data_IF_888104946658
#
_entry.id   IF_888104946658
#
_cell.length_a   1.000
_cell.length_b   1.000
_cell.length_c   1.000
_cell.angle_alpha   90.00
_cell.angle_beta   90.00
_cell.angle_gamma   90.00
#
_symmetry.space_group_name_H-M   'P 1'
#
loop_
_entity.id
_entity.type
_entity.pdbx_description
1 polymer ?
#
# COMPACT_ATOMS: atom_id res chain seq x y z
N UNK A 1 -8.41 22.33 0.47
CA UNK A 1 -8.21 22.18 2.39
C UNK A 1 -8.77 21.31 2.83
N UNK A 2 -8.06 20.27 2.80
CA UNK A 2 -8.86 18.67 3.50
C UNK A 2 -8.44 18.80 5.16
N UNK A 3 -9.81 19.62 5.81
CA UNK A 3 -10.26 18.87 7.20
C UNK A 3 -10.38 17.44 6.90
N UNK A 4 -9.21 17.08 8.30
CA UNK A 4 -8.75 15.87 8.77
C UNK A 4 -10.62 15.43 9.44
N UNK A 5 -11.62 14.65 9.40
CA UNK A 5 -12.12 13.77 10.46
C UNK A 5 -11.61 12.84 10.81
N UNK A 6 -11.21 12.76 12.04
CA UNK A 6 -10.33 11.84 13.35
C UNK A 6 -11.44 10.73 13.25
N UNK A 7 -11.49 9.28 13.01
CA UNK A 7 -11.49 8.39 14.13
C UNK A 7 -10.77 8.11 15.05
N UNK A 8 -11.30 7.78 16.66
CA UNK A 8 -10.40 7.52 17.35
C UNK A 8 -9.09 6.19 17.38
N UNK A 9 -8.00 6.40 17.44
CA UNK A 9 -7.48 5.21 18.26
C UNK A 9 -7.65 5.11 18.86
N UNK A 10 -7.63 3.05 19.17
CA UNK A 10 -8.17 2.45 20.71
C UNK A 10 -6.99 3.33 21.71
N UNK A 11 -8.02 3.73 22.75
CA UNK A 11 -7.17 4.14 23.79
C UNK A 11 -6.27 3.32 23.97
N UNK A 12 -4.92 4.18 24.80
CA UNK A 12 -3.49 3.62 25.20
C UNK A 12 -3.82 2.72 26.55
N UNK A 13 -3.21 1.43 26.49
CA UNK A 13 -2.83 0.95 27.56
C UNK A 13 -1.69 0.69 26.83
N UNK A 14 -0.44 1.38 26.87
CA UNK A 14 0.99 0.82 26.77
C UNK A 14 1.52 0.79 28.22
N UNK A 15 1.37 0.00 29.21
CA UNK A 15 2.20 -0.36 30.17
C UNK A 15 2.10 -1.82 30.83
N UNK A 16 3.24 -2.31 30.63
CA UNK A 16 3.39 -3.73 31.51
C UNK A 16 3.59 -5.20 31.01
N UNK A 17 4.35 -5.64 30.06
CA UNK A 17 4.58 -6.81 29.67
C UNK A 17 5.22 -7.58 31.11
N UNK A 18 4.31 -8.49 31.61
CA UNK A 18 3.71 -9.29 32.68
C UNK A 18 3.14 -10.48 32.47
N UNK A 19 3.88 -11.96 33.23
CA UNK A 19 2.76 -12.99 32.91
C UNK A 19 1.45 -12.60 33.58
N UNK A 20 0.19 -13.49 33.25
CA UNK A 20 -1.06 -13.88 34.13
C UNK A 20 -1.73 -14.64 33.13
N UNK A 21 -1.76 -16.25 34.29
CA UNK A 21 -2.36 -17.16 34.07
C UNK A 21 -3.82 -17.27 33.72
N UNK A 22 -4.35 -18.35 33.16
CA UNK A 22 -5.34 -19.04 33.25
C UNK A 22 -6.77 -18.05 33.30
N UNK A 23 -7.76 -18.32 32.08
CA UNK A 23 -8.55 -17.77 31.44
C UNK A 23 -9.39 -18.61 30.35
N UNK A 24 -9.72 -19.68 30.12
CA UNK A 24 -10.60 -20.19 29.09
C UNK A 24 -12.18 -19.40 28.90
N UNK A 25 -11.20 -18.59 27.74
CA UNK A 25 -12.80 -17.96 27.06
C UNK A 25 -12.75 -18.22 25.06
N UNK A 26 -13.61 -18.87 24.83
CA UNK A 26 -14.20 -18.97 23.34
C UNK A 26 -13.36 -18.48 22.55
N UNK A 27 -12.75 -18.59 21.54
CA UNK A 27 -11.90 -17.97 20.33
C UNK A 27 -13.08 -18.43 19.20
N UNK A 28 -13.54 -17.59 18.21
CA UNK A 28 -14.26 -18.41 17.55
C UNK A 28 -12.94 -18.57 16.14
N UNK A 29 -12.65 -19.79 16.27
CA UNK A 29 -12.33 -20.45 15.50
C UNK A 29 -12.45 -20.77 14.05
N UNK A 30 -11.87 -20.06 13.16
CA UNK A 30 -11.36 -20.75 11.94
C UNK A 30 -10.47 -22.04 12.24
N UNK A 31 -10.91 -23.12 12.73
CA UNK A 31 -9.90 -24.18 12.70
C UNK A 31 -8.91 -24.42 11.51
N UNK A 32 -7.83 -24.37 11.48
CA UNK A 32 -6.75 -24.43 10.16
C UNK A 32 -7.57 -25.92 10.10
N UNK A 33 -7.63 -26.45 8.57
CA UNK A 33 -7.96 -27.66 8.13
C UNK A 33 -6.65 -28.30 8.10
N UNK A 34 -6.57 -29.36 8.96
CA UNK A 34 -5.90 -30.16 9.33
C UNK A 34 -5.31 -31.27 7.80
N UNK A 35 -3.67 -30.70 7.48
CA UNK A 35 -3.83 -31.33 6.08
C UNK A 35 -3.88 -32.70 6.32
N UNK A 36 -3.79 -33.54 4.83
CA UNK A 36 -3.81 -35.15 5.21
C UNK A 36 -2.18 -35.36 4.81
N UNK A 37 -1.68 -36.12 5.67
CA UNK A 37 -0.60 -36.42 5.97
C UNK A 37 0.58 -36.07 4.98
N UNK A 38 -0.03 -36.70 3.69
CA UNK A 38 0.53 -37.10 2.31
C UNK A 38 0.52 -35.66 1.74
N UNK A 39 0.23 -34.60 2.62
CA UNK A 39 0.21 -33.33 1.85
C UNK A 39 1.00 -32.40 2.35
N UNK A 40 1.86 -32.98 3.22
CA UNK A 40 2.70 -32.41 4.33
C UNK A 40 4.03 -32.50 3.88
N UNK A 41 4.78 -31.17 3.30
CA UNK A 41 6.47 -30.89 2.90
C UNK A 41 6.80 -31.01 4.20
N UNK A 42 7.71 -32.85 4.28
CA UNK A 42 8.91 -32.67 5.23
C UNK A 42 9.84 -32.67 4.00
N UNK A 43 10.65 -31.80 5.17
CA UNK A 43 12.10 -31.52 4.95
C UNK A 43 12.70 -32.23 4.98
N UNK A 44 14.10 -32.36 4.05
CA UNK A 44 15.40 -33.50 5.11
C UNK A 44 16.26 -32.68 5.53
N UNK A 45 16.37 -31.90 6.63
CA UNK A 45 17.34 -31.31 6.50
C UNK A 45 17.98 -31.86 7.94
N UNK A 46 19.37 -32.54 7.64
CA UNK A 46 20.06 -32.50 8.86
C UNK A 46 20.90 -31.28 9.14
N UNK A 47 20.90 -31.25 10.76
CA UNK A 47 21.32 -30.33 11.64
C UNK A 47 22.61 -30.57 12.28
N UNK A 48 23.57 -29.82 12.24
CA UNK A 48 24.32 -29.82 13.76
C UNK A 48 24.05 -29.76 15.00
N UNK A 49 23.55 -30.53 15.93
CA UNK A 49 22.87 -30.04 17.33
C UNK A 49 24.06 -29.49 18.25
N UNK A 50 25.08 -29.26 17.89
CA UNK A 50 25.67 -28.16 18.51
C UNK A 50 25.99 -26.95 18.25
N UNK A 51 24.87 -26.64 16.83
CA UNK A 51 24.37 -25.06 16.11
C UNK A 51 22.88 -25.11 16.19
N UNK A 52 22.01 -25.24 16.65
CA UNK A 52 20.31 -25.28 16.66
C UNK A 52 20.07 -24.08 15.54
N UNK A 53 20.82 -22.77 15.88
CA UNK A 53 20.40 -21.99 15.10
C UNK A 53 20.46 -22.23 13.60
N UNK A 54 21.03 -23.48 13.22
CA UNK A 54 21.45 -23.80 11.69
C UNK A 54 20.27 -24.40 11.03
N UNK A 55 19.30 -24.89 11.78
CA UNK A 55 18.29 -26.18 11.76
C UNK A 55 17.21 -25.52 10.96
N UNK A 56 16.97 -25.85 9.68
CA UNK A 56 16.20 -25.79 8.57
C UNK A 56 16.19 -23.56 8.58
N UNK A 57 17.22 -23.33 8.04
CA UNK A 57 17.58 -22.01 7.78
C UNK A 57 17.59 -21.81 6.25
N UNK A 58 18.91 -21.52 5.80
CA UNK A 58 19.22 -20.89 4.04
C UNK A 58 19.03 -22.35 3.24
N UNK A 59 19.43 -23.59 3.77
CA UNK A 59 19.27 -24.79 2.61
C UNK A 59 18.31 -25.48 3.20
N UNK A 60 17.59 -25.38 3.71
CA UNK A 60 16.26 -26.18 4.02
C UNK A 60 15.35 -25.95 2.58
N UNK A 61 14.60 -27.13 2.18
CA UNK A 61 14.08 -27.12 0.85
C UNK A 61 13.15 -26.73 0.96
N UNK A 62 12.26 -26.92 2.44
CA UNK A 62 11.40 -26.01 2.66
C UNK A 62 11.62 -24.22 2.45
N UNK A 63 12.45 -23.70 3.34
CA UNK A 63 12.59 -22.31 3.38
C UNK A 63 12.83 -22.33 1.73
N UNK A 64 13.70 -23.07 0.68
CA UNK A 64 14.12 -22.36 -0.69
C UNK A 64 12.99 -22.67 -1.90
N UNK A 65 11.77 -23.23 -1.53
CA UNK A 65 10.72 -23.46 -1.79
C UNK A 65 9.18 -22.34 -1.11
N UNK A 66 9.42 -21.67 -0.44
CA UNK A 66 8.96 -20.63 0.80
C UNK A 66 8.06 -21.29 1.41
N UNK A 67 8.16 -22.74 1.81
CA UNK A 67 7.41 -23.30 2.79
C UNK A 67 7.55 -23.36 3.90
N UNK A 68 6.44 -23.08 5.01
CA UNK A 68 6.71 -23.77 6.20
C UNK A 68 6.94 -25.24 6.86
N UNK A 69 7.74 -25.40 7.65
CA UNK A 69 8.07 -26.87 8.27
C UNK A 69 6.87 -26.90 9.06
N UNK A 70 6.29 -27.52 8.85
CA UNK A 70 4.90 -28.54 9.89
C UNK A 70 5.56 -29.32 11.19
N UNK A 71 5.68 -28.61 12.53
CA UNK A 71 5.37 -28.88 13.51
C UNK A 71 5.03 -30.53 13.75
N UNK A 72 6.28 -31.42 14.75
CA UNK A 72 5.98 -32.19 14.47
C UNK A 72 6.21 -33.50 13.57
N UNK A 73 6.36 -32.84 12.75
CA UNK A 73 6.97 -33.35 10.58
C UNK A 73 8.77 -33.42 10.29
N UNK A 74 9.14 -32.13 11.29
CA UNK A 74 10.21 -32.02 10.77
C UNK A 74 11.40 -33.04 11.69
N UNK A 75 12.06 -32.93 10.72
CA UNK A 75 13.00 -33.86 11.68
C UNK A 75 14.38 -32.71 12.69
N UNK A 76 14.09 -31.83 12.42
CA UNK A 76 14.57 -30.67 13.31
C UNK A 76 13.85 -30.58 14.75
N UNK A 77 12.94 -30.96 14.73
CA UNK A 77 11.43 -31.23 16.04
C UNK A 77 11.37 -29.63 16.33
N UNK A 78 12.01 -29.27 17.75
CA UNK A 78 11.20 -27.78 18.33
C UNK A 78 12.14 -26.93 17.89
N UNK A 79 13.81 -27.71 17.55
CA UNK A 79 15.22 -26.21 17.33
C UNK A 79 14.42 -25.91 15.61
N UNK A 80 13.71 -26.09 14.88
CA UNK A 80 13.38 -25.81 13.34
C UNK A 80 13.17 -24.60 13.43
N UNK A 81 13.75 -23.48 12.66
CA UNK A 81 13.67 -21.65 12.51
C UNK A 81 13.03 -21.66 11.39
N UNK A 82 12.35 -22.83 10.70
CA UNK A 82 11.08 -22.41 9.28
C UNK A 82 9.85 -23.03 9.94
N UNK A 83 9.17 -22.18 11.26
CA UNK A 83 7.75 -21.90 11.65
C UNK A 83 7.86 -20.22 11.82
N UNK A 84 8.31 -19.77 11.58
CA UNK A 84 8.45 -18.20 11.71
C UNK A 84 6.97 -17.77 11.70
N UNK A 85 6.05 -17.42 10.86
CA UNK A 85 4.63 -17.32 10.38
C UNK A 85 3.78 -17.97 11.50
N UNK A 86 4.01 -19.67 11.94
CA UNK A 86 2.85 -20.15 12.95
C UNK A 86 3.80 -19.70 14.25
N UNK A 87 4.58 -19.20 14.67
CA UNK A 87 5.90 -18.78 16.10
C UNK A 87 4.95 -17.46 15.82
N UNK A 88 4.94 -16.79 14.77
CA UNK A 88 4.62 -15.45 14.72
C UNK A 88 5.64 -14.28 15.55
N UNK A 89 6.87 -15.14 15.08
CA UNK A 89 7.81 -13.94 15.29
C UNK A 89 8.00 -12.90 14.13
N UNK A 90 7.60 -11.59 14.25
CA UNK A 90 7.73 -10.46 13.97
C UNK A 90 8.61 -9.67 14.37
N UNK A 91 9.37 -8.85 13.57
CA UNK A 91 10.03 -7.33 13.60
C UNK A 91 9.46 -7.02 14.52
N UNK A 92 10.71 -5.95 15.07
CA UNK A 92 9.50 -5.10 16.13
C UNK A 92 9.29 -3.40 14.87
N UNK A 93 8.49 -3.10 15.30
CA UNK A 93 7.83 -1.88 14.57
C UNK A 93 7.07 -1.01 14.98
N UNK A 94 7.22 -0.11 14.57
CA UNK A 94 6.33 1.38 15.11
C UNK A 94 5.55 2.00 14.21
N UNK A 95 4.12 2.30 14.82
CA UNK A 95 3.70 3.20 13.88
C UNK A 95 4.01 4.74 14.07
N UNK A 96 4.24 5.89 12.70
CA UNK A 96 4.34 6.97 12.68
C UNK A 96 3.59 7.42 11.86
N UNK A 97 3.48 8.78 11.97
CA UNK A 97 2.90 9.99 10.85
C UNK A 97 3.52 10.08 9.69
N UNK A 98 3.28 10.10 8.64
CA UNK A 98 3.58 10.67 7.65
C UNK A 98 3.43 11.94 6.96
N UNK A 99 3.94 12.46 6.12
CA UNK A 99 4.00 13.96 5.90
C UNK A 99 3.11 13.32 3.91
N UNK A 100 1.21 13.34 4.36
CA UNK A 100 0.51 13.48 3.56
C UNK A 100 0.48 11.77 2.74
N UNK A 101 0.77 11.46 3.50
CA UNK A 101 0.71 9.50 3.19
C UNK A 101 0.03 8.93 3.98
N UNK A 102 -0.50 9.50 5.27
CA UNK A 102 -1.21 9.10 6.50
C UNK A 102 -0.41 8.47 7.07
N UNK A 103 -0.92 7.32 7.83
CA UNK A 103 0.26 6.03 9.19
C UNK A 103 1.32 5.39 7.86
N UNK A 104 2.09 5.64 8.31
CA UNK A 104 3.17 4.56 8.08
C UNK A 104 4.08 3.30 9.50
N UNK A 105 4.45 2.53 8.77
CA UNK A 105 5.63 1.70 9.58
C UNK A 105 7.47 1.65 9.63
N UNK A 106 7.37 2.13 10.68
CA UNK A 106 9.24 1.90 10.66
C UNK A 106 9.54 1.22 11.43
N UNK A 107 10.91 0.45 11.22
CA UNK A 107 11.63 -0.55 11.76
C UNK A 107 11.94 0.12 13.38
N UNK A 108 11.90 -0.72 14.37
CA UNK A 108 11.93 -0.81 15.41
C UNK A 108 13.30 -1.21 15.99
N UNK A 109 13.66 -2.11 15.39
CA UNK A 109 14.95 -2.79 15.33
C UNK A 109 15.80 -2.66 14.00
N UNK A 110 17.26 -3.15 14.29
CA UNK A 110 17.62 -3.25 12.90
C UNK A 110 17.34 -4.90 12.29
N UNK A 111 17.01 -5.07 11.17
CA UNK A 111 16.53 -5.66 10.32
C UNK A 111 17.28 -5.75 8.99
N UNK A 112 18.58 -7.13 8.68
CA UNK A 112 18.90 -7.90 7.90
C UNK A 112 18.22 -7.94 6.64
N UNK A 113 18.90 -8.28 5.74
CA UNK A 113 18.35 -8.45 4.21
C UNK A 113 17.91 -9.95 4.04
N UNK A 114 16.48 -10.34 3.63
CA UNK A 114 15.97 -11.65 3.44
C UNK A 114 15.56 -11.59 4.59
N UNK A 115 15.43 -11.50 5.66
CA UNK A 115 14.76 -11.07 6.86
C UNK A 115 12.99 -10.86 7.07
N UNK A 116 12.44 -11.83 7.70
CA UNK A 116 10.97 -11.69 7.58
C UNK A 116 10.52 -10.78 8.63
N UNK A 117 9.73 -9.55 8.65
CA UNK A 117 9.15 -8.70 9.24
C UNK A 117 7.90 -8.75 9.64
N UNK A 118 7.08 -9.14 9.06
CA UNK A 118 5.70 -9.32 8.96
C UNK A 118 4.61 -9.76 8.53
N UNK A 119 3.79 -11.04 8.88
CA UNK A 119 2.84 -11.40 7.83
C UNK A 119 1.45 -10.16 7.92
N UNK A 120 0.83 -10.07 6.13
CA UNK A 120 0.23 -9.04 5.84
C UNK A 120 -1.16 -9.59 6.29
N UNK A 121 -2.09 -9.18 7.42
CA UNK A 121 -2.84 -10.78 7.63
C UNK A 121 -4.52 -9.41 7.36
N UNK A 122 -5.48 -10.36 6.98
CA UNK A 122 -6.80 -9.19 6.97
C UNK A 122 -7.21 -10.77 6.37
N UNK A 123 -9.28 -10.51 5.97
CA UNK A 123 -9.92 -11.39 5.76
C UNK A 123 -9.50 -11.61 4.20
N UNK A 124 -9.48 -12.70 3.92
CA UNK A 124 -9.29 -13.54 2.73
C UNK A 124 -10.42 -13.90 1.68
N UNK A 125 -11.17 -13.19 0.97
CA UNK A 125 -11.86 -12.98 0.31
C UNK A 125 -11.83 -13.80 -1.26
N UNK A 126 -12.90 -14.07 -1.95
CA UNK A 126 -13.00 -13.93 -3.38
C UNK A 126 -11.91 -12.95 -4.39
N UNK A 127 -11.46 -12.99 -5.50
CA UNK A 127 -11.75 -11.90 -6.34
C UNK A 127 -12.85 -10.80 -6.60
N UNK A 128 -13.78 -11.94 -6.92
CA UNK A 128 -15.42 -10.94 -6.96
C UNK A 128 -15.55 -10.57 -5.82
N UNK A 129 -15.94 -11.59 -4.41
CA UNK A 129 -16.62 -10.33 -3.15
C UNK A 129 -15.56 -9.02 -3.09
N UNK A 130 -14.07 -9.24 -3.08
CA UNK A 130 -13.27 -7.81 -3.16
C UNK A 130 -13.85 -6.98 -4.20
N UNK A 131 -13.71 -7.21 -5.37
CA UNK A 131 -14.92 -5.98 -6.19
C UNK A 131 -16.33 -5.58 -5.90
N UNK A 132 -16.91 -6.46 -5.80
CA UNK A 132 -18.30 -6.07 -4.74
C UNK A 132 -18.14 -5.01 -3.66
N UNK A 133 -17.19 -5.27 -2.46
CA UNK A 133 -16.94 -4.81 -1.59
C UNK A 133 -15.93 -3.31 -1.64
N UNK A 134 -15.60 -3.19 -3.02
CA UNK A 134 -14.68 -1.86 -3.23
C UNK A 134 -15.73 -1.15 -3.82
N UNK A 135 -16.62 -1.44 -4.47
CA UNK A 135 -17.82 -0.87 -4.59
C UNK A 135 -18.47 0.18 -3.89
N UNK A 136 -19.04 -0.73 -2.94
CA UNK A 136 -19.43 -0.65 -1.04
C UNK A 136 -18.57 0.46 -0.89
N UNK A 137 -16.96 0.01 -0.19
CA UNK A 137 -15.99 0.91 0.06
C UNK A 137 -16.53 2.76 -0.87
N UNK A 138 -16.49 2.65 -2.16
CA UNK A 138 -16.34 4.02 -3.01
C UNK A 138 -17.87 4.84 -2.53
N UNK A 139 -18.44 3.61 -2.78
CA UNK A 139 -20.34 4.22 -2.48
C UNK A 139 -20.70 5.08 -0.92
N UNK A 140 -19.68 4.46 -0.10
CA UNK A 140 -19.59 4.75 1.18
C UNK A 140 -18.32 5.90 1.90
N UNK A 141 -17.93 5.93 0.38
CA UNK A 141 -16.66 7.01 1.10
C UNK A 141 -15.06 6.85 1.79
N UNK A 142 -15.11 5.40 1.59
CA UNK A 142 -14.08 4.63 2.82
C UNK A 142 -13.19 5.16 2.16
N UNK A 143 -12.11 6.25 2.97
CA UNK A 143 -11.00 7.01 2.45
C UNK A 143 -9.65 6.37 2.52
N UNK A 144 -9.48 5.41 3.10
CA UNK A 144 -8.36 4.16 3.21
C UNK A 144 -9.20 2.80 3.16
N UNK A 145 -8.52 2.03 2.25
CA UNK A 145 -8.83 0.76 1.28
C UNK A 145 -7.39 0.03 1.87
N UNK A 146 -7.29 -1.33 2.20
CA UNK A 146 -6.41 -2.11 2.26
C UNK A 146 -6.46 -3.55 1.71
N UNK A 147 -6.34 -3.28 0.45
CA UNK A 147 -6.89 -4.69 -0.30
C UNK A 147 -5.36 -5.11 -1.28
N UNK A 148 -5.16 -6.65 -0.90
CA UNK A 148 -4.18 -7.20 -1.74
C UNK A 148 -4.23 -8.57 -2.27
N UNK A 149 -4.14 -8.47 -3.33
CA UNK A 149 -4.39 -9.71 -4.32
C UNK A 149 -2.99 -10.56 -3.39
N UNK A 150 -3.65 -11.76 -3.19
CA UNK A 150 -3.18 -13.31 -2.87
C UNK A 150 -2.26 -13.65 -3.72
N UNK A 151 -3.45 -14.31 -4.93
CA UNK A 151 -3.64 -14.48 -6.24
C UNK A 151 -4.58 -14.28 -7.01
N UNK A 152 -4.95 -15.31 -7.95
CA UNK A 152 -5.55 -14.58 -9.35
C UNK A 152 -7.24 -14.37 -8.51
N UNK A 153 -7.68 -15.69 -7.94
CA UNK A 153 -8.46 -15.79 -7.42
C UNK A 153 -9.54 -15.21 -5.94
N UNK A 154 -7.84 -15.32 -5.23
CA UNK A 154 -7.67 -14.50 -3.82
C UNK A 154 -7.53 -13.09 -3.57
N UNK A 155 -7.78 -12.06 -2.60
CA UNK A 155 -7.60 -11.07 -2.16
C UNK A 155 -7.65 -11.03 -0.75
N UNK A 156 -6.71 -10.41 -0.10
CA UNK A 156 -6.89 -10.38 1.19
C UNK A 156 -7.18 -8.45 1.72
N UNK A 157 -8.19 -8.24 2.24
CA UNK A 157 -8.52 -7.04 2.91
C UNK A 157 -8.57 -7.24 4.21
N UNK A 158 -7.76 -6.02 4.45
CA UNK A 158 -7.18 -5.82 5.81
C UNK A 158 -8.14 -4.37 6.16
N UNK A 159 -9.15 -3.94 5.38
CA UNK A 159 -9.83 -2.57 5.72
C UNK A 159 -10.08 -2.65 6.98
N UNK A 160 -11.22 -3.68 7.22
CA UNK A 160 -11.96 -3.64 8.88
C UNK A 160 -11.29 -4.41 9.78
N UNK A 161 -10.17 -5.43 9.21
CA UNK A 161 -9.79 -6.31 10.59
C UNK A 161 -8.29 -6.76 9.92
N UNK A 162 -7.07 -6.94 10.05
CA UNK A 162 -6.03 -6.55 9.99
C UNK A 162 -4.97 -6.12 10.92
N UNK A 163 -3.38 -6.46 10.87
CA UNK A 163 -2.53 -6.09 11.37
C UNK A 163 -1.69 -4.73 11.05
N UNK A 164 -0.47 -4.55 11.94
CA UNK A 164 0.43 -3.64 11.14
C UNK A 164 1.04 -3.74 9.95
N UNK A 165 0.62 -4.60 9.21
CA UNK A 165 1.16 -4.36 7.86
C UNK A 165 0.47 -3.58 7.29
N UNK A 166 -0.54 -3.32 7.29
CA UNK A 166 -1.88 -2.39 5.98
C UNK A 166 -1.19 -1.22 6.37
N UNK A 167 -0.25 -0.61 6.99
CA UNK A 167 0.36 0.75 7.27
C UNK A 167 1.79 1.00 6.39
N UNK A 168 2.09 -0.24 6.04
CA UNK A 168 3.07 0.13 4.87
C UNK A 168 2.71 0.49 3.78
N UNK A 169 3.66 1.90 3.39
CA UNK A 169 3.42 2.83 2.58
C UNK A 169 3.93 2.21 0.61
N UNK A 170 3.63 2.80 -0.02
CA UNK A 170 4.28 2.83 -1.17
C UNK A 170 5.47 3.23 -1.47
N UNK A 171 6.41 2.81 -2.02
CA UNK A 171 7.89 3.25 -2.52
C UNK A 171 8.17 2.88 -3.84
N UNK A 172 8.28 3.63 -4.78
CA UNK A 172 8.79 3.42 -6.44
C UNK A 172 10.88 2.33 -6.51
N UNK A 173 11.43 2.43 -5.16
CA UNK A 173 12.33 2.22 -4.92
C UNK A 173 12.01 1.50 -3.25
N UNK A 174 12.01 0.70 -2.73
CA UNK A 174 10.87 -0.17 -1.36
C UNK A 174 12.52 -0.72 -1.27
N UNK A 175 12.13 -0.88 0.61
CA UNK A 175 12.99 -1.71 1.22
C UNK A 175 12.54 -3.04 1.37
N UNK A 176 11.56 -2.98 0.95
CA UNK A 176 10.70 -4.53 1.81
C UNK A 176 10.02 -5.26 0.39
N UNK A 177 9.67 -6.49 0.33
CA UNK A 177 8.67 -7.17 -0.44
C UNK A 177 7.84 -7.84 -0.08
N UNK A 178 6.75 -8.19 -0.93
CA UNK A 178 5.99 -9.21 -0.80
C UNK A 178 6.20 -10.70 -0.93
N UNK A 179 6.36 -12.11 -0.14
CA UNK A 179 6.54 -13.25 -0.41
C UNK A 179 5.17 -13.57 -0.07
N UNK A 180 4.44 -14.85 -1.18
CA UNK A 180 3.93 -15.93 -1.03
C UNK A 180 4.31 -16.85 -0.44
N UNK A 181 4.18 -17.57 1.20
CA UNK A 181 4.20 -18.66 1.40
C UNK A 181 3.33 -19.96 1.86
N UNK A 182 3.70 -21.04 1.91
CA UNK A 182 2.69 -22.11 2.23
C UNK A 182 2.89 -22.10 3.80
N UNK A 183 1.88 -22.16 4.48
CA UNK A 183 1.84 -22.64 5.80
C UNK A 183 0.55 -23.11 6.33
N UNK A 184 1.35 -24.68 6.76
CA UNK A 184 -0.30 -25.51 6.79
C UNK A 184 -0.74 -25.72 5.59
N UNK A 185 -0.27 -25.38 4.23
CA UNK A 185 -0.77 -25.73 3.18
C UNK A 185 -2.22 -24.53 2.96
N UNK A 186 -2.24 -23.46 3.62
CA UNK A 186 -2.61 -22.45 3.28
C UNK A 186 -1.41 -21.23 2.79
N UNK A 187 -1.84 -20.77 1.77
CA UNK A 187 -1.13 -19.52 1.11
C UNK A 187 -1.16 -18.38 1.93
N UNK A 188 -0.20 -17.97 2.47
CA UNK A 188 0.06 -16.73 3.07
C UNK A 188 0.84 -15.80 2.50
N UNK A 189 0.87 -14.01 2.85
CA UNK A 189 1.90 -13.24 2.58
C UNK A 189 2.45 -12.61 3.60
N UNK A 190 4.09 -12.79 3.58
CA UNK A 190 4.56 -12.16 4.14
C UNK A 190 5.60 -10.95 3.69
N UNK A 191 5.80 -9.91 4.73
CA UNK A 191 6.48 -9.15 4.05
C UNK A 191 7.93 -9.57 4.36
N UNK A 192 9.23 -9.40 3.73
CA UNK A 192 10.58 -9.45 3.96
C UNK A 192 11.42 -8.31 3.39
N UNK A 193 12.20 -8.67 4.54
CA UNK A 193 13.59 -6.91 3.89
C UNK A 193 13.81 -7.67 2.68
N UNK A 194 14.42 -6.38 1.73
CA UNK A 194 14.91 -6.84 0.28
C UNK A 194 16.72 -6.52 0.62
N UNK A 195 17.00 -5.69 1.63
CA UNK A 195 18.21 -5.15 2.27
C UNK A 195 18.20 -4.75 3.74
N UNK A 196 19.18 -4.95 4.07
CA UNK A 196 19.41 -4.07 5.61
C UNK A 196 18.82 -3.34 5.41
N UNK A 197 18.06 -2.88 6.77
CA UNK A 197 17.28 -1.55 7.29
C UNK A 197 17.53 -1.04 8.69
N UNK A 198 17.84 -0.10 8.92
CA UNK A 198 18.06 0.65 9.97
C UNK A 198 17.19 0.71 11.06
N UNK A 199 17.37 0.22 12.37
CA UNK A 199 16.30 1.13 13.22
C UNK A 199 15.70 2.33 13.21
N UNK A 200 14.26 2.91 13.08
CA UNK A 200 14.08 4.20 12.57
C UNK A 200 14.09 4.59 11.31
N UNK A 201 14.06 3.43 10.01
CA UNK A 201 13.67 3.66 8.71
C UNK A 201 12.48 2.98 8.64
N UNK A 202 11.85 3.79 7.89
CA UNK A 202 10.14 4.05 7.09
C UNK A 202 10.91 2.33 6.27
N UNK A 203 9.84 1.80 6.72
CA UNK A 203 9.33 -0.03 5.55
C UNK A 203 8.36 0.46 4.77
N UNK A 204 8.73 0.08 3.40
CA UNK A 204 8.58 0.73 2.20
C UNK A 204 7.86 -0.62 1.22
N UNK A 205 6.95 -0.73 0.79
CA UNK A 205 7.02 -1.44 -0.47
C UNK A 205 6.19 -1.45 -1.65
N UNK A 206 6.32 -2.41 -2.62
CA UNK A 206 5.85 -1.79 -3.85
C UNK A 206 4.68 -2.09 -4.19
N UNK A 207 3.64 -1.41 -4.32
CA UNK A 207 2.33 -2.01 -4.35
C UNK A 207 1.88 -2.42 -5.34
N UNK A 208 2.49 -2.69 -6.57
CA UNK A 208 1.99 -3.19 -8.15
C UNK A 208 0.99 -2.74 -8.17
N UNK A 209 0.54 -1.39 -7.91
CA UNK A 209 -1.11 -0.97 -8.16
C UNK A 209 -1.51 -0.94 -9.31
N UNK A 210 -2.61 -1.57 -9.83
CA UNK A 210 -3.51 -1.66 -11.14
C UNK A 210 -4.31 -0.26 -10.93
N UNK A 211 -4.11 0.58 -11.93
CA UNK A 211 -4.97 1.55 -12.17
C UNK A 211 -6.25 1.14 -13.34
N UNK A 212 -7.60 1.19 -12.81
CA UNK A 212 -8.58 0.28 -13.24
C UNK A 212 -9.77 1.34 -13.79
N UNK A 213 -9.12 3.24 -14.10
CA UNK A 213 -9.98 3.98 -14.63
C UNK A 213 -10.44 4.70 -13.32
N UNK A 214 -10.60 5.83 -13.41
CA UNK A 214 -10.84 7.56 -12.84
C UNK A 214 -9.92 8.25 -11.84
N UNK A 215 -9.99 8.78 -10.94
CA UNK A 215 -9.10 9.45 -10.60
C UNK A 215 -7.75 8.96 -10.13
N UNK A 216 -6.57 9.34 -10.86
CA UNK A 216 -5.08 9.49 -10.32
C UNK A 216 -4.68 9.90 -8.90
N UNK A 217 -4.29 8.86 -8.44
CA UNK A 217 -3.64 9.09 -7.27
C UNK A 217 -1.87 9.64 -7.36
N UNK A 218 -1.54 10.68 -6.90
CA UNK A 218 -0.12 11.00 -6.68
C UNK A 218 0.81 10.30 -5.78
N UNK A 219 1.97 9.65 -6.56
CA UNK A 219 2.35 9.37 -5.86
C UNK A 219 3.81 9.74 -4.67
N UNK A 220 3.93 9.86 -3.87
CA UNK A 220 4.42 10.49 -2.57
C UNK A 220 5.71 9.91 -1.78
N UNK A 221 6.70 9.13 -2.76
CA UNK A 221 7.23 7.84 -1.65
C UNK A 221 8.48 9.02 -2.08
N UNK A 222 8.89 10.06 -2.69
CA UNK A 222 10.51 10.43 -2.65
C UNK A 222 11.31 9.61 -3.50
N UNK A 223 11.03 8.90 -3.72
CA UNK A 223 12.46 8.18 -4.50
C UNK A 223 12.76 8.81 -5.72
N UNK A 224 13.60 8.96 -6.39
CA UNK A 224 14.73 9.56 -7.24
C UNK A 224 13.79 9.03 -8.96
N UNK A 225 13.22 7.50 -9.27
CA UNK A 225 12.44 7.08 -9.85
C UNK A 225 11.55 6.70 -9.78
N UNK A 226 10.56 7.69 -8.85
CA UNK A 226 9.12 7.95 -8.70
C UNK A 226 8.50 7.95 -10.06
N UNK A 227 7.22 6.92 -10.39
CA UNK A 227 6.17 7.10 -11.37
C UNK A 227 5.21 7.90 -11.38
N UNK A 228 5.60 8.79 -10.45
CA UNK A 228 4.81 10.22 -10.35
C UNK A 228 3.03 10.02 -9.67
N UNK A 229 2.80 8.93 -10.46
CA UNK A 229 1.19 8.67 -9.78
C UNK A 229 1.33 7.04 -9.48
N UNK A 230 0.46 6.67 -8.77
CA UNK A 230 0.06 5.06 -8.61
C UNK A 230 -0.49 4.70 -9.83
N UNK A 231 0.01 3.33 -9.60
CA UNK A 231 0.02 2.50 -11.04
C UNK A 231 0.04 3.03 -12.59
N UNK A 232 1.39 3.90 -12.55
CA UNK A 232 1.21 4.89 -13.89
C UNK A 232 1.82 3.13 -14.17
N UNK A 233 2.74 2.30 -14.10
CA UNK A 233 3.49 1.06 -14.66
C UNK A 233 2.68 0.43 -14.71
N UNK A 234 1.29 0.17 -14.69
CA UNK A 234 0.02 -0.53 -14.79
C UNK A 234 -0.33 -0.45 -16.77
N UNK A 235 -0.65 -1.35 -17.22
CA UNK A 235 -0.99 -1.36 -19.18
C UNK A 235 -2.06 -0.68 -19.06
N UNK A 236 -3.11 -0.95 -18.39
CA UNK A 236 -4.33 0.05 -18.37
C UNK A 236 -4.27 1.56 -18.44
N UNK A 237 -3.14 2.07 -17.26
CA UNK A 237 -2.71 3.40 -17.17
C UNK A 237 -1.92 3.75 -18.48
N UNK A 238 -1.42 2.89 -18.99
CA UNK A 238 -0.33 3.51 -20.20
C UNK A 238 -1.52 3.46 -21.26
N UNK A 239 -1.84 2.61 -21.87
CA UNK A 239 -3.27 2.50 -22.76
C UNK A 239 -4.54 3.69 -22.76
N UNK A 240 -4.50 4.31 -21.76
CA UNK A 240 -5.43 5.34 -21.31
C UNK A 240 -5.00 6.40 -21.72
N UNK A 241 -3.73 6.74 -20.79
CA UNK A 241 -2.98 7.67 -21.24
C UNK A 241 -2.50 8.12 -22.55
N UNK A 242 -2.10 7.27 -23.39
CA UNK A 242 -1.55 7.07 -24.93
C UNK A 242 -2.56 7.49 -25.74
N UNK A 243 -3.84 6.71 -25.84
CA UNK A 243 -5.17 7.53 -26.21
C UNK A 243 -5.08 9.58 -26.29
N UNK A 244 -4.41 9.68 -25.12
CA UNK A 244 -4.60 11.11 -24.77
C UNK A 244 -3.53 12.23 -25.62
N UNK A 245 -1.97 11.29 -25.96
CA UNK A 245 -1.25 11.59 -26.49
C UNK A 245 -1.44 12.26 -27.72
N UNK A 246 -1.99 11.47 -28.29
CA UNK A 246 -2.51 11.46 -30.10
C UNK A 246 -3.68 12.46 -30.63
N UNK A 247 -3.39 13.81 -30.23
CA UNK A 247 -4.68 14.30 -30.23
C UNK A 247 -5.63 15.34 -29.40
N UNK A 248 -5.31 15.63 -27.55
CA UNK A 248 -5.57 16.47 -27.14
C UNK A 248 -4.55 17.45 -26.31
N UNK A 249 -4.58 18.68 -26.78
CA UNK A 249 -3.67 19.81 -25.98
C UNK A 249 -3.97 20.01 -24.51
N UNK A 250 -4.57 19.42 -23.52
CA UNK A 250 -5.30 20.13 -22.34
C UNK A 250 -4.56 19.46 -21.45
N UNK A 251 -3.26 19.05 -21.20
CA UNK A 251 -2.18 18.86 -20.58
C UNK A 251 -1.12 19.32 -20.68
N UNK A 252 -0.93 20.39 -21.09
CA UNK A 252 0.85 20.88 -20.79
C UNK A 252 1.14 20.89 -19.63
N UNK A 253 2.36 19.74 -19.09
CA UNK A 253 2.98 19.67 -17.88
C UNK A 253 4.29 20.96 -17.84
N UNK A 254 3.68 22.13 -17.84
CA UNK A 254 5.00 22.45 -17.58
C UNK A 254 5.79 21.89 -16.98
N UNK A 255 7.47 21.84 -17.38
CA UNK A 255 8.44 21.59 -16.95
C UNK A 255 8.95 22.86 -16.01
N UNK A 256 8.62 22.11 -14.80
CA UNK A 256 9.80 22.82 -13.52
C UNK A 256 11.36 23.50 -13.58
N UNK A 257 11.72 23.84 -13.97
CA UNK A 257 12.70 24.39 -14.37
C UNK A 257 13.41 24.81 -12.61
N UNK A 258 13.39 23.45 -12.00
CA UNK A 258 15.03 23.43 -11.09
C UNK A 258 16.32 22.35 -11.77
N UNK A 259 17.38 23.29 -12.40
CA UNK A 259 18.00 22.46 -12.70
C UNK A 259 18.60 22.33 -10.65
N UNK A 260 19.24 21.83 -10.89
CA UNK A 260 20.63 21.54 -9.53
C UNK A 260 21.68 22.42 -10.03
N UNK A 261 22.24 23.61 -9.40
CA UNK A 261 23.66 23.85 -9.61
C UNK A 261 23.92 24.35 -7.82
N UNK A 262 25.10 23.80 -8.17
CA UNK A 262 25.88 23.91 -7.07
C UNK A 262 26.39 24.96 -6.70
N UNK A 263 26.71 25.42 -5.04
CA UNK A 263 27.54 26.21 -4.27
C UNK A 263 28.83 27.30 -5.06
N UNK A 264 28.59 28.17 -4.42
CA UNK A 264 29.52 29.36 -4.37
C UNK A 264 30.78 29.81 -5.21
N UNK A 265 30.65 30.96 -6.18
CA UNK A 265 31.83 31.90 -5.57
C UNK A 265 32.01 33.51 -6.04
N UNK A 266 31.89 34.24 -5.84
CA UNK A 266 32.06 35.85 -5.61
C UNK A 266 32.64 36.38 -7.01
N UNK A 267 31.98 37.50 -7.30
CA UNK A 267 32.54 38.87 -7.10
C UNK A 267 31.37 39.74 -7.90
N UNK A 268 31.32 41.21 -7.87
CA UNK A 268 31.14 41.76 -8.85
C UNK A 268 29.95 42.89 -8.63
N UNK A 269 29.53 43.65 -7.92
CA UNK A 269 29.04 45.19 -8.13
C UNK A 269 28.01 45.81 -9.67
N UNK A 270 26.84 46.11 -9.41
CA UNK A 270 26.14 47.41 -9.32
C UNK A 270 24.78 47.41 -10.09
N UNK A 271 23.94 47.91 -10.04
CA UNK A 271 23.45 49.41 -9.55
C UNK A 271 21.96 49.05 -9.05
N UNK A 272 21.48 49.88 -7.64
CA UNK A 272 20.35 50.33 -7.44
C UNK A 272 18.80 50.15 -8.08
N UNK A 273 17.57 49.85 -7.46
CA UNK A 273 16.78 49.67 -6.82
C UNK A 273 15.85 51.13 -7.06
N UNK A 274 14.39 51.12 -8.18
CA UNK A 274 13.78 51.79 -7.49
C UNK A 274 12.57 50.85 -7.48
N UNK A 275 11.53 51.24 -6.44
CA UNK A 275 10.07 50.74 -6.24
C UNK A 275 8.86 51.47 -6.63
N UNK A 276 7.96 50.96 -7.12
CA UNK A 276 6.60 52.05 -7.10
C UNK A 276 5.42 51.00 -7.10
N UNK A 277 4.61 51.64 -6.98
CA UNK A 277 3.37 50.93 -6.26
C UNK A 277 2.09 50.09 -7.04
N UNK A 278 1.34 49.29 -6.22
CA UNK A 278 0.75 48.60 -6.98
C UNK A 278 -1.29 49.72 -7.19
N UNK A 279 -1.75 49.63 -7.74
CA UNK A 279 -3.43 49.98 -7.80
C UNK A 279 -3.98 48.48 -8.25
N UNK A 280 -5.12 48.93 -8.14
CA UNK A 280 -6.39 47.92 -7.90
C UNK A 280 -6.63 47.75 -8.96
N UNK A 281 -7.46 46.73 -9.54
CA UNK A 281 -8.81 46.26 -9.33
C UNK A 281 -10.27 46.68 -10.09
N UNK A 282 -10.47 47.40 -11.71
CA UNK A 282 -11.70 47.59 -12.17
C UNK A 282 -12.14 46.84 -12.77
N UNK A 283 -13.64 46.26 -13.22
CA UNK A 283 -14.18 45.44 -13.77
C UNK A 283 -14.38 46.55 -14.80
N UNK A 284 -14.78 45.92 -16.13
CA UNK A 284 -15.15 46.12 -17.02
C UNK A 284 -16.02 44.89 -17.88
N UNK A 285 -17.01 45.24 -18.38
CA UNK A 285 -17.91 44.14 -18.81
C UNK A 285 -17.29 43.99 -20.41
N UNK A 286 -17.67 42.91 -21.21
CA UNK A 286 -17.87 42.99 -22.91
C UNK A 286 -18.67 41.84 -22.95
N UNK A 287 -20.11 42.18 -23.43
CA UNK A 287 -20.48 40.87 -24.48
C UNK A 287 -20.07 40.96 -25.80
N UNK A 288 -20.93 39.86 -26.40
CA UNK A 288 -21.48 39.99 -27.92
C UNK A 288 -22.73 38.94 -28.01
N UNK A 289 -23.52 40.03 -28.12
CA UNK A 289 -24.75 39.30 -28.78
C UNK A 289 -24.77 38.06 -30.60
N UNK A 290 -25.55 37.17 -30.40
CA UNK A 290 -26.26 36.76 -31.50
C UNK A 290 -27.31 35.81 -31.26
N UNK A 291 -28.06 36.62 -32.45
CA UNK A 291 -30.02 36.70 -32.31
C UNK A 291 -29.95 35.39 -33.65
N UNK A 292 -30.44 34.49 -33.51
CA UNK A 292 -31.01 33.78 -34.36
C UNK A 292 -32.52 33.21 -33.74
N UNK A 293 -33.91 33.93 -34.75
CA UNK A 293 -35.37 33.58 -34.38
C UNK A 293 -35.18 32.13 -35.48
N UNK A 294 -36.52 31.56 -35.07
CA UNK A 294 -37.59 30.73 -35.14
C UNK A 294 -38.30 30.26 -34.87
N UNK A 295 -39.17 29.84 -33.60
CA UNK A 295 -40.69 29.16 -33.32
C UNK A 295 -40.90 27.52 -33.55
N UNK A 296 -41.70 26.45 -33.19
CA UNK A 296 -42.70 26.32 -32.83
C UNK A 296 -42.89 25.37 -31.42
N UNK A 297 -43.46 25.92 -30.58
CA UNK A 297 -43.92 25.68 -29.64
C UNK A 297 -44.57 23.75 -29.73
N UNK A 298 -44.88 22.94 -28.58
CA UNK A 298 -45.07 22.91 -27.22
C UNK A 298 -44.15 21.78 -26.50
N UNK A 299 -44.33 22.05 -25.38
CA UNK A 299 -44.90 21.86 -24.34
C UNK A 299 -43.77 21.43 -22.86
N UNK A 300 -44.11 22.00 -21.59
CA UNK A 300 -43.48 21.54 -20.88
C UNK A 300 -43.80 20.42 -19.88
N UNK A 301 -42.93 19.78 -19.56
CA UNK A 301 -42.66 18.67 -18.27
C UNK A 301 -41.44 18.68 -17.23
N UNK A 302 -41.17 19.17 -16.31
CA UNK A 302 -40.36 19.84 -15.54
C UNK A 302 -38.66 18.48 -15.08
N UNK A 303 -37.59 19.27 -16.16
CA UNK A 303 -36.39 18.29 -15.39
C UNK A 303 -36.02 18.84 -14.40
N UNK A 304 -35.63 18.27 -13.37
CA UNK A 304 -34.95 18.76 -12.27
C UNK A 304 -33.40 18.76 -12.93
N UNK A 305 -32.58 19.46 -12.48
CA UNK A 305 -30.94 19.93 -12.70
C UNK A 305 -30.44 18.43 -11.92
N UNK A 306 -30.24 17.28 -12.62
CA UNK A 306 -29.23 16.68 -12.04
C UNK A 306 -27.82 17.06 -11.99
N UNK A 307 -27.44 17.35 -10.76
CA UNK A 307 -25.68 17.98 -10.85
C UNK A 307 -24.84 16.54 -11.18
N UNK A 308 -23.93 16.71 -11.89
CA UNK A 308 -23.10 16.04 -12.45
C UNK A 308 -22.41 15.26 -11.80
N UNK A 309 -22.76 14.30 -10.61
CA UNK A 309 -21.94 13.66 -9.71
C UNK A 309 -20.37 13.18 -10.42
N UNK A 310 -19.60 14.01 -10.42
CA UNK A 310 -18.09 13.51 -10.11
C UNK A 310 -17.85 12.30 -9.90
N UNK A 311 -17.80 11.11 -10.87
CA UNK A 311 -16.76 9.66 -10.22
C UNK A 311 -15.60 9.76 -9.86
N UNK A 312 -15.33 9.32 -8.59
CA UNK A 312 -14.02 9.28 -7.74
C UNK A 312 -13.87 7.81 -8.14
N UNK A 313 -12.57 7.47 -9.09
CA UNK A 313 -12.37 6.18 -9.55
C UNK A 313 -11.71 4.77 -8.26
N UNK A 314 -12.07 3.78 -8.70
CA UNK A 314 -11.86 2.06 -8.11
C UNK A 314 -10.50 2.38 -8.08
N UNK A 315 -10.28 1.74 -6.90
CA UNK A 315 -9.07 0.73 -6.51
C UNK A 315 -9.08 -0.51 -6.19
N UNK A 316 -8.67 -1.47 -7.09
CA UNK A 316 -8.74 -3.02 -6.86
C UNK A 316 -7.20 -3.06 -7.24
N UNK A 317 -6.91 -4.07 -6.73
CA UNK A 317 -5.04 -4.53 -7.06
C UNK A 317 -5.24 -6.31 -7.01
N UNK A 318 -4.25 -6.79 -8.79
CA UNK A 318 -4.04 -7.68 -9.11
C UNK A 318 -2.92 -7.96 -9.62
N UNK A 319 -2.25 -9.19 -9.22
CA UNK A 319 -0.93 -9.45 -10.00
C UNK A 319 -0.94 -9.73 -11.50
#
# INVERSE_FOLDING_TARGET
MIKNAMFPLPATDATAAGPSEGGTGSQTGNAHKKLKEDNIAICQCNYDTSDPESACVERCLNVLTNTECTPGYCQCGDTCENQIFQKREYAKTKLFRTNGRGWGLLADENIKAGQFIIEYCGEVISSEAAKKRSHVYEAHEVKDTYMISLDTNYVIDSTRKGNFARFLNHSCRPNCETRKWTVLGETRLGIFAMKDVSVGMELTINYYFEWYAGATVRCLCGAANCCIFLGAKSQRFKEYNHVWKDGNDRYKVEPSNRSHKNYNIVSGSTTKMKSQRIPKWKKSRCTPKWKVKSSSRKQVIKGSTRRSHQVRGMITFSL
#
